data_IF_706333157522
#
_entry.id   IF_706333157522
#
_cell.length_a   1.000
_cell.length_b   1.000
_cell.length_c   1.000
_cell.angle_alpha   90.00
_cell.angle_beta   90.00
_cell.angle_gamma   90.00
#
_symmetry.space_group_name_H-M   'P 1'
#
loop_
_entity.id
_entity.type
_entity.pdbx_description
1 polymer ?
#
# COMPACT_ATOMS: atom_id res chain seq x y z
N UNK A 1 -16.54 -0.19 -1.08
CA UNK A 1 -15.51 1.03 -1.03
C UNK A 1 -14.35 0.40 0.04
N UNK A 2 -13.36 0.77 -0.41
CA UNK A 2 -11.81 1.16 -0.09
C UNK A 2 -11.68 2.31 0.24
N UNK A 3 -11.27 2.75 1.86
CA UNK A 3 -10.47 3.59 2.31
C UNK A 3 -8.61 3.60 1.36
N UNK A 4 -8.67 5.20 1.06
CA UNK A 4 -6.95 4.75 0.45
C UNK A 4 -6.47 6.33 1.18
N UNK A 5 -4.98 5.99 1.41
CA UNK A 5 -4.28 7.53 2.09
C UNK A 5 -4.43 8.15 1.27
N UNK A 6 -4.67 9.53 0.26
CA UNK A 6 -4.61 10.11 -0.17
C UNK A 6 -3.31 10.94 -0.77
N UNK A 7 -2.69 11.26 0.53
CA UNK A 7 -1.39 12.14 0.62
C UNK A 7 -0.39 11.84 -0.52
N UNK A 8 0.06 12.59 -0.80
CA UNK A 8 1.40 12.41 -2.30
C UNK A 8 0.39 12.22 -3.38
N UNK A 9 -0.28 11.37 -4.13
CA UNK A 9 -0.88 11.11 -4.77
C UNK A 9 -0.73 11.41 -6.08
N UNK A 10 -1.01 12.85 -6.11
CA UNK A 10 -0.58 13.83 -7.36
C UNK A 10 0.89 14.07 -7.90
N UNK A 11 1.71 13.43 -6.33
CA UNK A 11 3.48 13.73 -6.75
C UNK A 11 4.39 12.66 -7.04
N UNK A 12 4.08 11.45 -6.17
CA UNK A 12 4.63 10.14 -6.38
C UNK A 12 4.05 9.61 -8.11
N UNK A 13 4.68 9.36 -8.78
CA UNK A 13 5.15 9.02 -9.66
C UNK A 13 4.11 7.40 -10.21
N UNK A 14 3.17 7.62 -10.83
CA UNK A 14 2.37 6.01 -10.90
C UNK A 14 3.23 5.02 -11.85
N UNK A 15 4.20 5.45 -12.72
CA UNK A 15 5.00 4.94 -13.04
C UNK A 15 6.36 3.89 -12.50
N UNK A 16 6.84 5.17 -11.35
CA UNK A 16 8.49 4.60 -11.23
C UNK A 16 8.29 4.74 -9.32
N UNK A 17 7.32 5.31 -9.16
CA UNK A 17 7.04 5.41 -7.55
C UNK A 17 7.91 6.84 -7.20
N UNK A 18 8.57 7.19 -7.80
CA UNK A 18 9.53 8.32 -7.42
C UNK A 18 8.64 9.71 -6.66
N UNK A 19 8.82 10.49 -6.15
CA UNK A 19 8.17 11.57 -5.64
C UNK A 19 8.92 12.97 -6.63
N UNK A 20 8.06 13.84 -7.51
CA UNK A 20 7.98 14.62 -8.56
C UNK A 20 7.72 16.18 -7.58
N UNK A 21 8.12 16.90 -6.57
CA UNK A 21 7.61 17.94 -5.88
C UNK A 21 7.04 18.75 -7.26
N UNK A 22 5.63 19.93 -6.99
CA UNK A 22 5.44 20.32 -7.89
C UNK A 22 3.88 21.07 -6.95
N UNK A 23 4.19 22.34 -7.38
CA UNK A 23 3.16 23.34 -6.47
C UNK A 23 1.76 22.68 -6.88
N UNK A 24 0.38 23.31 -6.58
CA UNK A 24 -1.26 23.43 -7.17
C UNK A 24 -1.42 23.72 -8.69
N UNK A 25 -0.62 24.49 -8.73
CA UNK A 25 -0.62 25.28 -10.18
C UNK A 25 -0.06 24.85 -11.15
N UNK A 26 0.71 23.63 -11.00
CA UNK A 26 1.59 22.98 -11.71
C UNK A 26 0.22 21.75 -12.25
N UNK A 27 -0.34 21.60 -13.82
CA UNK A 27 -1.03 20.61 -14.13
C UNK A 27 -0.71 19.51 -14.80
N UNK A 28 0.66 19.71 -14.99
CA UNK A 28 1.58 17.95 -15.84
C UNK A 28 2.23 17.75 -14.53
N UNK A 29 2.33 16.60 -15.00
CA UNK A 29 2.84 15.55 -13.56
C UNK A 29 4.41 15.03 -15.21
N UNK A 30 5.30 15.91 -15.34
CA UNK A 30 6.37 15.02 -15.34
C UNK A 30 7.17 14.29 -14.81
N UNK A 31 8.16 13.44 -14.97
CA UNK A 31 9.20 12.22 -13.88
C UNK A 31 10.10 12.48 -14.61
N UNK A 32 11.59 13.34 -13.85
CA UNK A 32 12.60 13.24 -14.36
C UNK A 32 13.17 11.44 -14.17
N UNK A 33 12.52 10.68 -13.24
CA UNK A 33 13.30 9.80 -13.04
C UNK A 33 13.06 8.10 -14.11
N UNK A 34 11.63 8.73 -14.61
CA UNK A 34 11.23 7.86 -15.64
C UNK A 34 10.67 8.03 -17.29
N UNK A 35 10.95 9.36 -17.33
CA UNK A 35 10.35 10.05 -18.21
C UNK A 35 8.97 10.35 -18.65
N UNK A 36 8.18 9.51 -17.77
CA UNK A 36 6.52 9.66 -17.77
C UNK A 36 6.06 11.02 -17.61
N UNK A 37 5.04 11.46 -18.89
CA UNK A 37 4.50 12.25 -18.98
C UNK A 37 3.30 12.59 -18.82
N UNK A 38 2.02 13.17 -18.17
CA UNK A 38 -0.04 12.93 -18.04
C UNK A 38 0.13 14.20 -16.88
N UNK A 39 -1.33 14.17 -17.62
CA UNK A 39 -1.96 15.25 -16.13
C UNK A 39 -1.66 15.08 -15.04
N UNK A 40 -1.75 15.83 -14.08
CA UNK A 40 -1.32 15.30 -12.76
C UNK A 40 -2.68 14.53 -11.76
N UNK A 41 -4.03 15.06 -12.16
CA UNK A 41 -4.90 14.40 -11.53
C UNK A 41 -5.82 12.78 -12.47
N UNK A 42 -4.60 12.63 -13.78
CA UNK A 42 -4.33 10.95 -14.20
C UNK A 42 -3.54 10.12 -13.17
N UNK A 43 -2.42 10.99 -12.95
CA UNK A 43 -0.98 10.21 -12.29
C UNK A 43 -1.96 10.04 -10.99
N UNK A 44 -2.83 11.20 -10.50
CA UNK A 44 -3.24 10.72 -8.58
C UNK A 44 -4.34 9.30 -9.10
N UNK A 45 -4.94 9.52 -10.11
CA UNK A 45 -6.26 8.72 -10.04
C UNK A 45 -5.59 7.22 -10.08
N UNK A 46 -4.63 6.88 -10.79
CA UNK A 46 -3.55 5.70 -10.95
C UNK A 46 -3.20 5.36 -9.55
N UNK A 47 -2.41 6.18 -9.04
CA UNK A 47 -2.22 5.80 -7.59
C UNK A 47 -2.81 5.29 -6.59
N UNK A 48 -3.93 6.18 -6.90
CA UNK A 48 -5.05 6.04 -5.81
C UNK A 48 -6.23 4.62 -6.58
N UNK A 49 -5.71 4.34 -7.09
CA UNK A 49 -6.26 2.73 -7.94
C UNK A 49 -5.52 1.76 -7.49
N UNK A 50 -3.74 2.23 -7.67
CA UNK A 50 -2.71 1.03 -7.32
C UNK A 50 -3.09 1.20 -5.84
N UNK A 51 -3.46 1.90 -4.89
CA UNK A 51 -3.13 1.79 -3.80
C UNK A 51 -4.70 0.75 -2.91
N UNK A 52 -5.70 1.25 -3.49
CA UNK A 52 -7.03 0.22 -3.23
C UNK A 52 -7.03 -1.23 -3.99
N UNK A 53 -6.31 -1.41 -4.98
CA UNK A 53 -5.90 -2.63 -5.32
C UNK A 53 -4.99 -3.32 -4.50
N UNK A 54 -4.09 -2.87 -3.83
CA UNK A 54 -2.70 -3.62 -2.83
C UNK A 54 -3.86 -4.03 -1.64
N UNK A 55 -4.70 -2.67 -0.88
CA UNK A 55 -5.65 -2.58 0.28
C UNK A 55 -6.52 -3.86 -0.13
N UNK A 56 -7.31 -4.40 -1.12
CA UNK A 56 -8.39 -4.77 -1.45
C UNK A 56 -7.35 -6.70 -1.24
N UNK A 57 -6.46 -6.78 -2.15
CA UNK A 57 -5.82 -7.96 -1.81
C UNK A 57 -5.08 -8.69 -0.54
N UNK A 58 -4.79 -7.74 0.53
CA UNK A 58 -4.52 -8.04 1.43
C UNK A 58 -5.53 -7.85 2.10
N UNK A 59 -6.82 -7.77 1.91
CA UNK A 59 -8.38 -7.89 3.08
C UNK A 59 -8.61 -9.00 2.71
N UNK A 60 -8.61 -10.12 1.17
CA UNK A 60 -8.57 -11.02 0.92
C UNK A 60 -8.06 -12.27 0.68
N UNK A 61 -6.47 -11.81 1.80
CA UNK A 61 -5.86 -12.59 2.12
C UNK A 61 -5.92 -12.78 3.75
N UNK A 62 -6.61 -12.72 4.72
CA UNK A 62 -6.66 -12.40 5.70
C UNK A 62 -7.45 -14.28 6.22
N UNK A 63 -6.80 -15.44 6.14
CA UNK A 63 -7.39 -16.19 6.97
C UNK A 63 -7.56 -15.96 8.38
N UNK A 64 -8.42 -16.38 9.17
CA UNK A 64 -8.55 -16.19 10.36
C UNK A 64 -7.78 -16.25 11.56
N UNK A 65 -6.24 -16.60 11.04
CA UNK A 65 -5.23 -16.71 11.84
C UNK A 65 -5.11 -15.87 13.35
N UNK A 66 -6.00 -15.38 14.60
CA UNK A 66 -6.13 -14.45 15.45
C UNK A 66 -4.60 -14.95 16.39
N UNK A 67 -4.18 -14.15 16.76
CA UNK A 67 -2.91 -14.14 18.04
C UNK A 67 -3.33 -14.91 18.83
N UNK A 68 -2.28 -16.27 18.49
CA UNK A 68 -2.42 -17.20 20.07
C UNK A 68 -1.01 -16.74 20.83
N UNK A 69 -0.99 -16.29 21.47
CA UNK A 69 -0.03 -16.26 23.06
C UNK A 69 0.10 -16.83 23.69
N UNK A 70 2.16 -16.70 23.61
CA UNK A 70 3.01 -17.80 23.48
C UNK A 70 2.94 -18.27 25.01
N UNK A 71 1.80 -18.93 25.62
CA UNK A 71 1.96 -19.50 27.04
C UNK A 71 1.26 -20.86 27.44
N UNK A 72 0.45 -21.56 26.51
CA UNK A 72 -0.01 -22.58 26.71
C UNK A 72 0.32 -23.66 26.74
N UNK A 73 1.77 -24.11 26.59
CA UNK A 73 2.54 -25.56 26.28
C UNK A 73 2.18 -26.39 26.98
N UNK A 74 1.36 -27.40 27.38
CA UNK A 74 1.41 -28.74 28.16
C UNK A 74 2.44 -29.23 28.64
N UNK A 75 3.51 -29.12 29.07
CA UNK A 75 4.71 -30.08 29.67
C UNK A 75 4.11 -31.41 29.65
N UNK A 76 4.11 -32.17 28.71
CA UNK A 76 3.77 -33.65 29.07
C UNK A 76 4.96 -34.14 29.34
N UNK A 77 5.88 -34.43 30.96
CA UNK A 77 7.11 -34.85 31.01
C UNK A 77 6.16 -35.73 32.30
N UNK A 78 6.18 -36.72 32.72
CA UNK A 78 6.17 -37.63 33.82
C UNK A 78 5.43 -39.26 33.48
N UNK A 79 6.36 -39.75 32.76
CA UNK A 79 5.67 -41.56 33.23
C UNK A 79 6.36 -41.90 34.06
N UNK A 80 5.65 -42.47 35.28
CA UNK A 80 6.60 -43.00 36.31
C UNK A 80 6.21 -44.45 35.98
N UNK A 81 7.63 -45.21 35.97
CA UNK A 81 8.08 -46.43 36.57
C UNK A 81 9.47 -46.46 35.97
#
# INVERSE_FOLDING_TARGET
MILVNPAYTSQDCSQCGSRVRKSLAVREHRCINCGFVAHRDHNAAINIQKRGQKRGARASGMGYEARVNREDSPTIAGHPV
#
